data_IF_107836029306
#
_entry.id   IF_107836029306
#
_cell.length_a   1.000
_cell.length_b   1.000
_cell.length_c   1.000
_cell.angle_alpha   90.00
_cell.angle_beta   90.00
_cell.angle_gamma   90.00
#
_symmetry.space_group_name_H-M   'P 1'
#
loop_
_entity.id
_entity.type
_entity.pdbx_description
1 polymer ?
#
# COMPACT_ATOMS: atom_id res chain seq x y z
N UNK A 1 22.13 -11.11 0.45
CA UNK A 1 21.44 -12.97 0.16
C UNK A 1 21.63 -13.60 1.71
N UNK A 2 20.22 -13.19 2.42
CA UNK A 2 19.90 -13.74 3.97
C UNK A 2 19.90 -15.27 3.55
N UNK A 3 20.53 -16.30 4.74
CA UNK A 3 19.98 -17.53 4.64
C UNK A 3 19.03 -18.04 5.24
N UNK A 4 18.25 -18.79 4.25
CA UNK A 4 17.37 -19.18 4.51
C UNK A 4 16.98 -20.79 4.80
N UNK A 5 17.29 -20.88 6.31
CA UNK A 5 17.24 -22.49 6.49
C UNK A 5 16.07 -23.59 6.85
N UNK A 6 16.41 -24.76 6.04
CA UNK A 6 15.73 -26.00 7.43
C UNK A 6 16.55 -25.76 8.42
N UNK A 7 15.68 -26.13 9.77
CA UNK A 7 15.96 -25.82 10.79
C UNK A 7 15.55 -27.56 11.67
N UNK A 8 16.65 -28.00 12.03
CA UNK A 8 16.23 -29.63 12.93
C UNK A 8 16.60 -29.70 14.05
N UNK A 9 15.68 -29.54 15.39
CA UNK A 9 15.95 -29.30 16.56
C UNK A 9 15.92 -30.80 17.48
N UNK A 10 16.96 -31.40 17.88
CA UNK A 10 17.13 -32.34 18.35
C UNK A 10 17.25 -33.80 17.98
N UNK A 11 18.14 -33.81 16.99
CA UNK A 11 18.19 -35.03 15.66
C UNK A 11 19.53 -35.99 16.64
N UNK A 12 20.44 -35.70 16.86
CA UNK A 12 21.27 -37.00 17.69
C UNK A 12 21.28 -36.49 19.27
N UNK A 13 20.78 -35.08 19.53
CA UNK A 13 21.18 -34.32 20.57
C UNK A 13 20.28 -33.76 21.27
N UNK A 14 19.52 -33.81 22.25
CA UNK A 14 18.46 -32.97 22.47
C UNK A 14 18.87 -31.59 22.80
N UNK A 15 17.71 -30.99 22.15
CA UNK A 15 17.55 -29.39 21.89
C UNK A 15 16.78 -28.99 22.88
N UNK A 16 17.74 -28.10 23.43
CA UNK A 16 17.12 -27.34 25.09
C UNK A 16 16.68 -26.41 25.11
N UNK A 17 15.42 -26.60 24.98
CA UNK A 17 14.41 -25.14 24.96
C UNK A 17 13.97 -24.74 27.08
N UNK A 18 13.88 -23.24 26.71
CA UNK A 18 13.40 -22.78 28.22
C UNK A 18 12.11 -21.93 27.40
N UNK A 19 10.99 -22.25 28.56
CA UNK A 19 9.84 -21.32 28.10
C UNK A 19 9.95 -20.13 28.37
N UNK A 20 9.62 -18.92 27.74
CA UNK A 20 9.31 -17.48 27.60
C UNK A 20 8.92 -17.44 28.82
N UNK A 21 8.97 -16.35 29.63
CA UNK A 21 8.09 -15.98 30.54
C UNK A 21 7.51 -17.30 31.57
N UNK A 22 7.88 -18.20 31.71
CA UNK A 22 7.52 -19.55 32.31
C UNK A 22 5.91 -19.72 32.42
N UNK A 23 5.38 -19.66 31.07
CA UNK A 23 3.83 -20.14 30.98
C UNK A 23 3.98 -20.27 29.10
N UNK A 24 2.67 -20.97 29.23
CA UNK A 24 1.96 -21.56 28.01
C UNK A 24 1.54 -20.46 27.20
N UNK A 25 1.83 -19.46 26.49
CA UNK A 25 1.40 -17.96 25.76
C UNK A 25 1.71 -18.26 24.25
N UNK A 26 2.73 -19.47 23.99
CA UNK A 26 3.71 -19.02 23.06
C UNK A 26 3.08 -18.46 21.53
N UNK A 27 2.11 -18.08 21.14
CA UNK A 27 1.07 -17.65 19.77
C UNK A 27 1.60 -15.94 20.52
N UNK A 28 0.45 -15.86 21.34
CA UNK A 28 0.64 -14.06 21.55
C UNK A 28 2.02 -13.59 21.87
N UNK A 29 2.31 -14.25 22.66
CA UNK A 29 4.19 -14.12 22.80
C UNK A 29 5.17 -13.88 21.15
N UNK A 30 4.55 -14.76 20.15
CA UNK A 30 5.10 -14.60 19.09
C UNK A 30 4.59 -13.43 18.06
N UNK A 31 3.44 -13.22 18.20
CA UNK A 31 2.72 -12.06 17.63
C UNK A 31 3.55 -10.57 17.93
N UNK A 32 4.27 -10.32 19.28
CA UNK A 32 5.01 -9.36 19.38
C UNK A 32 6.32 -9.37 18.54
N UNK A 33 7.16 -10.76 18.09
CA UNK A 33 8.16 -10.46 17.19
C UNK A 33 7.11 -10.63 15.61
N UNK A 34 6.37 -11.05 15.20
CA UNK A 34 5.30 -10.98 13.86
C UNK A 34 5.09 -9.35 13.34
N UNK A 35 4.11 -8.85 14.43
CA UNK A 35 4.13 -7.22 14.70
C UNK A 35 5.49 -6.32 13.84
N UNK A 36 6.97 -6.61 14.54
CA UNK A 36 7.84 -5.99 14.53
C UNK A 36 8.36 -6.53 12.71
N UNK A 37 8.37 -7.83 12.80
CA UNK A 37 8.79 -8.30 11.05
C UNK A 37 7.82 -7.50 10.40
N UNK A 38 6.75 -7.80 10.14
CA UNK A 38 5.62 -7.21 9.07
C UNK A 38 6.01 -5.58 9.11
N UNK A 39 6.23 -4.85 10.16
CA UNK A 39 6.46 -3.29 10.10
C UNK A 39 8.15 -3.51 9.01
N UNK A 40 8.67 -4.27 9.51
CA UNK A 40 10.23 -4.53 8.75
C UNK A 40 10.10 -4.38 7.52
N UNK A 41 9.19 -5.69 7.08
CA UNK A 41 9.05 -5.54 5.76
C UNK A 41 8.13 -4.71 4.76
N UNK A 42 6.97 -3.95 5.62
CA UNK A 42 7.08 -2.77 4.78
C UNK A 42 7.49 -1.94 4.62
N UNK A 43 8.53 -1.62 5.60
CA UNK A 43 9.55 -0.50 5.46
C UNK A 43 10.44 -0.70 3.96
N UNK A 44 11.27 -2.30 4.28
CA UNK A 44 11.78 -3.04 2.95
C UNK A 44 11.51 -2.64 1.82
N UNK A 45 9.66 -2.58 1.81
CA UNK A 45 9.29 -2.92 0.73
C UNK A 45 9.91 -1.53 -0.33
N UNK A 46 8.92 -0.44 0.77
CA UNK A 46 9.13 1.25 0.78
C UNK A 46 10.64 1.27 0.36
N UNK A 47 11.57 1.29 1.30
CA UNK A 47 12.80 1.29 0.91
C UNK A 47 13.22 0.95 -0.72
N UNK A 48 12.87 0.01 -0.78
CA UNK A 48 13.02 -0.51 -2.22
C UNK A 48 12.63 0.14 -3.34
N UNK A 49 11.16 -0.24 -3.51
CA UNK A 49 11.03 1.01 -4.39
C UNK A 49 11.26 2.53 -4.31
N UNK A 50 11.46 3.09 -3.71
CA UNK A 50 12.45 4.91 -3.30
C UNK A 50 13.85 4.40 -3.92
N UNK A 51 14.36 3.52 -4.01
CA UNK A 51 15.79 3.71 -4.63
C UNK A 51 15.61 3.20 -6.25
N UNK A 52 14.47 2.42 -6.51
CA UNK A 52 14.18 2.15 -7.58
C UNK A 52 13.80 2.86 -8.85
N UNK A 53 12.93 3.78 -8.12
CA UNK A 53 12.50 5.26 -8.68
C UNK A 53 13.63 5.86 -8.95
N UNK A 54 14.60 6.34 -7.96
CA UNK A 54 15.78 7.31 -7.84
C UNK A 54 16.61 6.88 -8.99
N UNK A 55 16.86 5.44 -9.06
CA UNK A 55 17.75 5.05 -10.63
C UNK A 55 16.91 5.06 -11.39
N UNK A 56 15.94 5.32 -11.70
CA UNK A 56 15.02 5.49 -13.12
C UNK A 56 15.11 6.87 -13.56
N UNK A 57 14.80 7.64 -12.14
CA UNK A 57 14.83 9.02 -12.65
C UNK A 57 16.06 9.44 -13.37
N UNK A 58 17.57 9.16 -12.53
CA UNK A 58 18.35 9.63 -12.69
C UNK A 58 18.78 8.67 -14.27
N UNK A 59 18.53 7.98 -14.79
CA UNK A 59 18.56 7.27 -15.96
C UNK A 59 17.88 8.21 -16.77
N UNK A 60 16.65 8.14 -16.86
CA UNK A 60 15.94 9.02 -17.73
C UNK A 60 15.98 10.76 -18.44
N UNK A 61 17.31 10.92 -16.62
CA UNK A 61 17.67 12.56 -16.93
C UNK A 61 18.92 12.23 -18.37
N UNK A 62 19.23 11.05 -18.69
CA UNK A 62 20.50 11.32 -19.25
C UNK A 62 20.44 10.91 -20.11
N UNK A 63 19.21 9.72 -20.68
CA UNK A 63 18.83 8.74 -21.90
C UNK A 63 18.68 9.74 -22.72
N UNK A 64 19.08 9.80 -23.85
CA UNK A 64 18.72 10.27 -25.53
C UNK A 64 18.42 9.36 -26.02
N UNK A 65 16.73 9.87 -26.36
CA UNK A 65 16.39 9.00 -27.53
C UNK A 65 14.59 8.93 -27.88
N UNK A 66 14.93 8.93 -29.49
CA UNK A 66 13.68 9.85 -30.14
C UNK A 66 13.59 11.41 -29.86
N UNK A 67 12.73 11.82 -30.59
CA UNK A 67 12.39 13.23 -30.93
C UNK A 67 11.27 13.25 -29.99
N UNK A 68 10.89 14.84 -29.59
CA UNK A 68 10.05 14.95 -28.61
C UNK A 68 8.86 14.54 -29.70
N UNK A 69 7.41 14.33 -28.96
CA UNK A 69 6.31 13.37 -29.42
C UNK A 69 5.34 14.82 -30.48
N UNK A 70 5.90 16.33 -29.90
CA UNK A 70 5.44 17.32 -30.93
C UNK A 70 6.03 17.51 -32.30
N UNK A 71 7.55 16.86 -32.81
CA UNK A 71 7.85 16.89 -33.67
C UNK A 71 7.99 15.62 -33.93
N UNK A 72 7.60 14.24 -33.59
CA UNK A 72 7.48 13.09 -33.98
C UNK A 72 7.30 12.61 -35.58
N UNK A 73 6.73 13.27 -36.25
CA UNK A 73 7.04 13.30 -37.94
C UNK A 73 8.29 14.24 -38.49
N UNK A 74 8.89 14.99 -37.88
CA UNK A 74 9.62 15.68 -38.54
C UNK A 74 11.65 14.55 -37.78
N UNK A 75 11.51 13.79 -39.17
CA UNK A 75 13.11 13.32 -38.80
C UNK A 75 14.18 13.44 -38.45
N UNK A 76 14.05 15.24 -39.05
CA UNK A 76 15.50 15.85 -38.39
C UNK A 76 15.44 16.38 -37.61
N UNK A 77 14.27 15.92 -36.55
CA UNK A 77 14.43 17.06 -34.99
C UNK A 77 15.24 16.47 -34.23
N UNK A 78 15.84 17.40 -33.55
CA UNK A 78 16.55 16.84 -32.39
C UNK A 78 15.93 16.10 -31.43
N UNK A 79 17.00 14.98 -31.25
CA UNK A 79 17.03 14.03 -29.84
C UNK A 79 16.93 14.09 -28.28
N UNK A 80 15.52 13.81 -27.84
CA UNK A 80 15.77 14.53 -26.44
C UNK A 80 16.24 13.36 -25.25
N UNK A 81 16.23 13.82 -24.24
CA UNK A 81 16.61 13.15 -23.04
C UNK A 81 14.79 12.23 -22.87
N UNK A 82 14.98 10.51 -22.72
CA UNK A 82 13.81 10.21 -22.72
C UNK A 82 12.56 10.73 -21.43
N UNK A 83 12.99 11.41 -20.32
CA UNK A 83 11.97 12.23 -19.63
C UNK A 83 11.01 13.33 -20.20
N UNK A 84 11.75 13.77 -20.85
CA UNK A 84 10.76 14.45 -22.13
C UNK A 84 9.33 13.79 -22.98
N UNK A 85 9.53 12.20 -23.11
CA UNK A 85 8.29 11.61 -23.12
C UNK A 85 7.34 11.29 -22.48
N UNK A 86 5.68 11.46 -22.61
CA UNK A 86 4.99 11.25 -21.77
C UNK A 86 4.65 9.90 -21.22
N UNK A 87 4.85 9.06 -21.62
CA UNK A 87 4.96 7.68 -20.86
C UNK A 87 5.82 7.63 -20.11
N UNK A 88 7.23 8.09 -20.30
CA UNK A 88 8.54 7.92 -19.07
C UNK A 88 7.66 8.90 -18.23
N UNK A 89 7.66 9.98 -18.07
CA UNK A 89 7.21 11.46 -17.09
C UNK A 89 5.62 9.77 -15.71
N UNK A 90 4.79 9.79 -16.77
CA UNK A 90 3.74 8.61 -15.66
C UNK A 90 4.16 8.04 -15.42
N UNK A 91 5.42 6.70 -15.93
CA UNK A 91 5.81 5.57 -15.04
C UNK A 91 6.88 6.49 -14.08
N UNK A 92 7.12 7.47 -14.41
CA UNK A 92 7.97 8.79 -13.03
C UNK A 92 6.71 8.91 -11.75
N UNK A 93 6.22 9.70 -12.52
CA UNK A 93 5.30 9.87 -11.09
C UNK A 93 4.49 9.06 -10.83
N UNK A 94 3.85 7.95 -11.07
CA UNK A 94 3.54 7.37 -10.64
C UNK A 94 4.67 6.20 -9.58
N UNK A 95 5.98 6.45 -10.11
CA UNK A 95 6.93 5.63 -9.33
C UNK A 95 6.95 6.55 -7.99
N UNK A 96 7.39 8.20 -8.29
CA UNK A 96 7.40 8.97 -6.57
C UNK A 96 6.40 8.89 -6.43
N UNK A 97 5.13 9.25 -6.82
CA UNK A 97 3.64 9.27 -5.85
C UNK A 97 3.83 7.91 -4.76
N UNK A 98 3.92 6.88 -5.23
CA UNK A 98 3.91 5.31 -4.71
C UNK A 98 5.25 5.73 -3.45
N UNK A 99 5.90 5.73 -3.84
CA UNK A 99 7.68 6.24 -3.12
C UNK A 99 7.54 6.89 -1.91
N UNK A 100 7.07 8.11 -2.16
CA UNK A 100 6.44 8.85 -1.02
C UNK A 100 5.65 8.88 -0.59
N UNK A 101 4.43 8.37 -0.95
CA UNK A 101 2.78 7.67 -0.53
C UNK A 101 3.31 6.32 0.73
N UNK A 102 3.51 5.51 0.36
CA UNK A 102 4.44 4.31 1.25
C UNK A 102 5.49 4.79 2.20
N UNK A 103 5.83 5.90 2.06
CA UNK A 103 7.14 6.27 3.11
C UNK A 103 6.17 7.07 4.04
N UNK A 104 4.84 7.83 4.02
CA UNK A 104 4.26 8.14 4.59
C UNK A 104 3.23 7.99 5.29
N UNK A 105 2.93 6.42 4.67
CA UNK A 105 2.13 5.23 5.64
C UNK A 105 3.63 4.48 6.99
N UNK A 106 4.01 4.42 6.38
CA UNK A 106 5.53 3.72 6.95
C UNK A 106 6.03 4.59 8.29
N UNK A 107 5.95 6.43 7.59
CA UNK A 107 6.34 7.01 9.05
C UNK A 107 4.91 7.00 10.17
N UNK A 108 3.93 7.52 9.42
CA UNK A 108 2.60 7.60 10.29
C UNK A 108 2.80 6.27 10.90
N UNK A 109 2.80 5.32 10.36
CA UNK A 109 2.32 3.80 11.66
C UNK A 109 3.08 3.61 12.28
N UNK A 110 5.08 4.42 12.10
CA UNK A 110 5.81 4.25 13.23
C UNK A 110 5.37 5.63 14.41
N UNK A 111 4.77 6.57 14.10
CA UNK A 111 4.85 7.68 15.28
C UNK A 111 3.45 6.99 15.49
N UNK A 112 2.50 6.36 15.05
CA UNK A 112 1.55 5.72 16.47
C UNK A 112 2.01 4.42 16.85
N UNK A 113 3.03 4.00 16.68
CA UNK A 113 3.53 3.07 17.78
C UNK A 113 4.46 3.73 18.39
N UNK A 114 5.28 4.63 18.70
CA UNK A 114 5.54 5.60 19.31
C UNK A 114 4.60 6.45 20.33
N UNK A 115 3.23 6.50 19.98
CA UNK A 115 2.08 7.13 20.72
C UNK A 115 1.66 5.70 21.65
N UNK A 116 1.70 4.38 20.62
CA UNK A 116 1.40 3.24 22.18
C UNK A 116 2.51 3.01 23.32
N UNK A 117 3.52 3.57 23.38
CA UNK A 117 4.46 3.24 24.12
C UNK A 117 4.92 4.53 25.01
N UNK A 118 4.24 5.72 24.46
CA UNK A 118 4.08 6.64 25.70
C UNK A 118 2.70 7.03 26.31
N UNK A 119 1.63 6.50 25.72
CA UNK A 119 0.58 6.03 26.44
C UNK A 119 0.26 5.10 26.24
N UNK A 120 0.72 4.42 27.07
CA UNK A 120 0.08 2.73 27.33
C UNK A 120 -0.85 2.32 28.02
N UNK A 121 -1.68 3.31 28.44
CA UNK A 121 -3.06 3.26 29.33
C UNK A 121 -3.90 3.59 27.95
N UNK A 122 -3.88 3.77 27.04
CA UNK A 122 -5.00 4.52 25.99
C UNK A 122 -4.83 3.43 24.87
N UNK A 123 -5.48 2.25 24.77
CA UNK A 123 -5.76 1.65 23.99
C UNK A 123 -6.16 1.77 22.40
N UNK A 124 -6.46 3.06 22.18
CA UNK A 124 -6.74 3.89 21.08
C UNK A 124 -5.40 3.23 20.18
N UNK A 125 -4.45 3.80 20.64
CA UNK A 125 -3.16 3.45 20.02
C UNK A 125 -3.32 2.41 19.66
N UNK A 126 -3.27 1.71 20.23
CA UNK A 126 -2.78 -0.16 19.92
C UNK A 126 -3.54 -0.72 19.29
N UNK A 127 -5.15 -0.25 18.55
CA UNK A 127 -6.39 -0.74 17.87
C UNK A 127 -5.64 0.18 16.73
N UNK A 128 -5.08 1.32 16.68
CA UNK A 128 -4.83 1.98 15.32
C UNK A 128 -3.45 1.21 14.65
N UNK A 129 -2.66 1.31 15.94
CA UNK A 129 -1.06 0.17 15.30
C UNK A 129 -1.43 -1.23 14.59
N UNK A 130 -2.46 -1.70 15.34
CA UNK A 130 -2.89 -3.21 14.54
C UNK A 130 -3.83 -2.70 12.98
N UNK A 131 -4.82 -2.10 13.09
CA UNK A 131 -5.25 -1.63 12.03
C UNK A 131 -3.88 -1.05 11.00
N UNK A 132 -3.16 -0.31 11.08
CA UNK A 132 -2.37 0.35 10.13
C UNK A 132 -1.10 -0.79 9.20
N UNK A 133 -0.87 -1.70 10.46
CA UNK A 133 0.25 -2.44 10.58
C UNK A 133 0.11 -3.77 8.84
N UNK A 134 -1.28 -4.11 9.02
CA UNK A 134 -1.26 -5.13 7.75
C UNK A 134 -1.56 -4.04 6.13
N UNK A 135 -1.67 -2.85 6.35
CA UNK A 135 -1.41 -1.91 5.01
C UNK A 135 0.09 -1.72 4.73
N UNK A 136 0.46 -1.24 5.87
CA UNK A 136 2.08 -1.38 6.05
C UNK A 136 3.11 -2.32 5.29
N UNK A 137 2.65 -3.50 5.77
CA UNK A 137 3.13 -5.06 4.75
C UNK A 137 1.90 -5.56 3.71
N UNK A 138 1.09 -5.65 3.60
CA UNK A 138 0.48 -6.29 2.89
C UNK A 138 0.53 -5.25 1.41
N UNK A 139 0.20 -4.20 1.57
CA UNK A 139 0.13 -2.86 0.56
C UNK A 139 1.63 -2.54 0.07
N UNK A 140 2.12 -2.31 1.09
CA UNK A 140 3.73 -1.73 0.26
C UNK A 140 4.51 -2.87 -0.15
N UNK A 141 4.15 -4.29 -0.03
CA UNK A 141 5.13 -4.88 -0.76
C UNK A 141 4.44 -5.24 -1.88
N UNK A 142 2.87 -5.34 -1.93
CA UNK A 142 2.95 -5.43 -3.64
C UNK A 142 2.74 -4.69 -3.98
N UNK A 143 2.85 -3.45 -4.02
CA UNK A 143 2.80 -2.02 -4.58
C UNK A 143 4.50 -1.52 -5.20
N UNK A 144 5.36 -2.05 -3.71
CA UNK A 144 6.83 -2.13 -4.37
C UNK A 144 6.97 -3.10 -5.49
N UNK A 145 6.69 -4.20 -5.25
CA UNK A 145 7.14 -5.21 -6.47
C UNK A 145 6.17 -5.04 -7.96
N UNK A 146 5.34 -4.54 -7.84
CA UNK A 146 4.37 -3.98 -9.07
C UNK A 146 5.33 -2.85 -9.59
N UNK A 147 6.06 -1.67 -8.89
CA UNK A 147 6.25 -0.47 -9.72
C UNK A 147 7.74 -0.41 -9.95
N UNK A 148 8.09 -1.47 -9.07
CA UNK A 148 9.73 -1.74 -9.73
C UNK A 148 10.44 -2.13 -11.30
N UNK A 149 8.83 -3.14 -11.65
CA UNK A 149 9.03 -3.23 -13.47
C UNK A 149 8.54 -2.09 -13.66
N UNK A 150 8.38 -0.67 -13.24
CA UNK A 150 7.65 0.33 -14.25
C UNK A 150 9.47 0.81 -13.89
N UNK A 151 10.08 1.06 -12.93
CA UNK A 151 11.71 1.31 -12.89
C UNK A 151 12.20 0.69 -13.51
N UNK A 152 12.29 -0.96 -13.97
CA UNK A 152 12.74 -1.52 -14.87
C UNK A 152 12.31 -1.07 -16.37
N UNK A 153 11.10 -0.88 -16.51
CA UNK A 153 10.48 -0.44 -17.87
C UNK A 153 11.27 0.54 -18.10
N UNK A 154 11.69 1.91 -17.53
CA UNK A 154 12.22 3.59 -18.18
C UNK A 154 13.76 2.81 -18.34
N UNK A 155 14.41 1.83 -18.26
CA UNK A 155 15.52 1.44 -18.47
C UNK A 155 15.94 0.88 -19.89
N UNK A 156 14.73 0.40 -20.18
CA UNK A 156 14.32 -0.79 -21.74
C UNK A 156 15.24 -1.72 -21.63
N UNK A 157 15.77 -2.27 -22.53
CA UNK A 157 16.84 -3.18 -22.63
C UNK A 157 17.88 -3.34 -21.35
N UNK A 158 18.31 -2.55 -21.03
CA UNK A 158 19.23 -2.15 -19.92
C UNK A 158 18.93 -2.34 -18.66
N UNK A 159 17.64 -1.89 -18.74
CA UNK A 159 16.79 -2.38 -17.18
C UNK A 159 16.86 -4.49 -17.25
N UNK A 160 17.21 -4.93 -17.98
CA UNK A 160 16.84 -6.29 -18.54
C UNK A 160 18.48 -7.34 -17.69
N UNK A 161 19.66 -6.30 -17.28
CA UNK A 161 20.76 -6.22 -17.27
C UNK A 161 21.27 -6.43 -16.04
N UNK A 162 22.19 -6.85 -15.54
CA UNK A 162 22.76 -7.19 -13.76
C UNK A 162 23.52 -5.86 -13.33
N UNK A 163 23.81 -5.21 -14.50
CA UNK A 163 25.15 -3.69 -14.51
C UNK A 163 23.73 -2.85 -13.61
N UNK A 164 22.79 -2.71 -13.49
CA UNK A 164 21.68 -2.24 -13.12
C UNK A 164 21.05 -2.53 -11.71
N UNK A 165 20.98 -2.27 -10.89
CA UNK A 165 19.85 -2.99 -9.57
C UNK A 165 18.66 -3.43 -9.84
N UNK A 166 17.94 -3.07 -10.82
CA UNK A 166 16.77 -2.77 -11.11
C UNK A 166 16.13 -4.40 -11.23
N UNK A 167 17.06 -5.36 -11.45
CA UNK A 167 16.55 -7.15 -11.89
C UNK A 167 17.05 -7.65 -10.34
N UNK A 168 17.69 -6.95 -9.53
CA UNK A 168 17.41 -7.51 -8.20
C UNK A 168 16.67 -6.82 -7.24
N UNK A 169 16.50 -5.81 -7.10
CA UNK A 169 15.45 -5.37 -6.49
C UNK A 169 14.12 -5.99 -6.58
N UNK A 170 13.43 -6.11 -8.24
CA UNK A 170 12.48 -6.98 -8.35
C UNK A 170 12.51 -8.77 -7.55
N UNK A 171 13.48 -9.16 -7.83
CA UNK A 171 13.61 -10.66 -7.30
C UNK A 171 13.96 -10.78 -5.67
N UNK A 172 14.73 -9.58 -5.06
CA UNK A 172 14.34 -9.43 -3.47
C UNK A 172 13.00 -8.75 -3.21
N UNK A 173 12.21 -8.08 -3.95
CA UNK A 173 10.97 -7.23 -3.45
C UNK A 173 10.56 -8.44 -3.27
N UNK A 174 10.25 -9.58 -4.48
CA UNK A 174 8.89 -10.72 -4.82
C UNK A 174 8.72 -11.00 -3.13
N UNK A 175 9.85 -11.86 -2.41
CA UNK A 175 9.61 -12.23 -0.74
C UNK A 175 8.66 -11.40 0.19
N UNK A 176 8.86 -9.99 -0.01
CA UNK A 176 8.12 -9.15 0.68
C UNK A 176 6.39 -9.44 0.57
N UNK A 177 5.78 -10.15 -0.59
CA UNK A 177 4.53 -10.40 -0.45
C UNK A 177 4.25 -11.63 -0.15
N UNK A 178 4.91 -12.67 0.17
CA UNK A 178 5.07 -14.13 0.85
C UNK A 178 5.37 -14.13 2.41
N UNK A 179 6.42 -14.00 2.98
CA UNK A 179 6.72 -14.08 4.42
C UNK A 179 6.05 -13.64 5.22
N UNK A 180 6.11 -13.34 6.32
CA UNK A 180 5.22 -13.21 7.79
C UNK A 180 4.30 -12.90 7.41
N UNK A 181 3.33 -13.97 6.74
CA UNK A 181 1.86 -13.47 6.58
C UNK A 181 1.79 -13.41 4.78
N UNK A 182 1.44 -13.96 4.09
CA UNK A 182 0.83 -13.54 2.33
C UNK A 182 -0.04 -12.73 2.60
N UNK A 183 -0.31 -11.83 1.19
CA UNK A 183 -1.12 -10.26 1.05
C UNK A 183 -2.25 -10.84 1.65
N UNK A 184 -3.05 -12.04 0.77
CA UNK A 184 -4.24 -12.71 1.73
C UNK A 184 -4.71 -12.50 3.36
N UNK A 185 -3.32 -13.29 3.57
CA UNK A 185 -3.13 -13.70 4.95
C UNK A 185 -3.25 -11.68 5.70
N UNK A 186 -2.78 -11.01 5.52
CA UNK A 186 -3.11 -9.54 6.01
C UNK A 186 -4.14 -8.84 5.64
N UNK A 187 -4.87 -9.29 4.40
CA UNK A 187 -6.46 -9.00 4.15
C UNK A 187 -7.27 -9.60 5.24
N UNK A 188 -7.33 -10.56 5.34
CA UNK A 188 -8.23 -11.33 6.13
C UNK A 188 -7.95 -10.91 7.28
N UNK A 189 -6.64 -10.80 7.79
CA UNK A 189 -6.47 -9.85 9.16
C UNK A 189 -6.97 -8.86 9.25
N UNK A 190 -6.58 -8.05 8.52
CA UNK A 190 -7.20 -6.43 8.60
C UNK A 190 -8.79 -6.83 8.56
N UNK A 191 -9.37 -7.28 7.78
CA UNK A 191 -11.12 -7.81 8.33
C UNK A 191 -11.75 -8.10 8.76
N UNK A 192 -11.13 -9.13 9.22
CA UNK A 192 -11.43 -10.40 10.46
C UNK A 192 -11.08 -9.60 11.96
N UNK A 193 -10.02 -9.43 12.32
CA UNK A 193 -9.33 -9.57 13.09
C UNK A 193 -9.30 -7.81 14.06
N UNK A 194 -8.92 -6.52 12.60
CA UNK A 194 -8.75 -5.29 12.75
C UNK A 194 -9.87 -4.91 12.84
N UNK A 195 -10.91 -5.05 11.79
CA UNK A 195 -12.13 -4.64 11.79
C UNK A 195 -13.31 -4.94 12.35
N UNK A 196 -13.11 -6.37 12.26
CA UNK A 196 -14.71 -7.18 12.36
C UNK A 196 -15.04 -7.24 13.88
N UNK A 197 -13.27 -7.50 14.47
CA UNK A 197 -13.31 -8.43 15.82
C UNK A 197 -13.11 -7.07 17.10
N UNK A 198 -12.76 -5.61 16.21
CA UNK A 198 -13.13 -4.52 16.91
C UNK A 198 -14.35 -3.76 16.72
N UNK A 199 -15.10 -4.17 16.56
CA UNK A 199 -16.35 -3.56 15.81
C UNK A 199 -15.92 -2.24 15.26
N UNK A 200 -15.64 -2.10 14.46
CA UNK A 200 -15.06 -1.42 13.57
C UNK A 200 -14.55 0.11 14.29
N UNK A 201 -14.26 0.00 15.82
CA UNK A 201 -14.08 1.36 16.17
C UNK A 201 -12.33 2.13 15.68
N UNK A 202 -11.56 1.07 15.67
CA UNK A 202 -10.35 1.65 15.12
C UNK A 202 -10.27 2.73 13.74
N UNK A 203 -11.23 2.37 12.68
CA UNK A 203 -11.32 2.38 11.42
C UNK A 203 -12.22 3.61 11.31
N UNK A 204 -13.48 3.47 12.53
CA UNK A 204 -14.22 4.69 12.35
C UNK A 204 -13.32 5.93 13.20
N UNK A 205 -12.71 5.76 14.19
CA UNK A 205 -11.87 6.70 14.60
C UNK A 205 -10.95 7.43 12.97
N UNK A 206 -10.70 6.43 12.90
CA UNK A 206 -9.70 6.98 11.04
C UNK A 206 -10.16 7.38 10.21
N UNK A 207 -11.51 7.32 9.60
CA UNK A 207 -12.45 7.84 8.67
C UNK A 207 -13.12 8.98 9.59
N UNK A 208 -13.06 8.95 10.47
CA UNK A 208 -13.47 10.66 11.12
C UNK A 208 -12.52 11.49 10.67
N UNK A 209 -11.07 11.26 11.50
CA UNK A 209 -9.69 12.18 11.01
C UNK A 209 -9.78 12.32 9.65
N UNK A 210 -10.17 11.44 8.83
CA UNK A 210 -9.86 11.81 7.38
C UNK A 210 -11.19 12.43 7.22
N UNK A 211 -12.34 12.23 7.56
CA UNK A 211 -13.70 13.18 7.65
C UNK A 211 -13.54 14.28 7.71
N UNK A 212 -12.76 14.63 9.18
CA UNK A 212 -12.74 16.31 9.02
C UNK A 212 -11.58 17.08 8.67
N UNK A 213 -10.20 16.19 8.34
CA UNK A 213 -9.64 16.83 6.97
C UNK A 213 -9.99 17.49 5.64
N UNK A 214 -10.95 16.44 5.57
CA UNK A 214 -11.75 17.07 3.97
C UNK A 214 -12.39 17.83 3.74
N UNK A 215 -13.69 18.13 5.52
CA UNK A 215 -14.06 19.31 5.59
C UNK A 215 -13.41 21.08 6.01
N UNK A 216 -11.70 20.65 6.88
CA UNK A 216 -10.70 21.74 6.89
C UNK A 216 -10.87 22.83 5.75
N UNK A 217 -11.38 22.62 4.80
CA UNK A 217 -10.98 23.63 3.87
C UNK A 217 -11.79 25.22 4.19
N UNK A 218 -10.89 25.97 3.46
CA UNK A 218 -11.68 27.29 3.77
C UNK A 218 -12.63 27.69 2.00
N UNK A 219 -13.06 29.25 2.05
CA UNK A 219 -13.90 29.39 0.71
C UNK A 219 -12.73 30.12 -0.56
N UNK A 220 -11.79 29.76 -0.14
CA UNK A 220 -10.49 30.25 -0.68
C UNK A 220 -9.26 28.92 -0.64
N UNK A 221 -9.70 27.42 -0.22
CA UNK A 221 -8.85 26.51 -0.14
C UNK A 221 -8.92 25.78 -1.80
N UNK A 222 -7.40 26.00 -2.06
CA UNK A 222 -6.69 25.64 -3.24
C UNK A 222 -6.64 24.21 -3.56
N UNK A 223 -7.21 23.08 -2.34
CA UNK A 223 -6.71 22.14 -2.34
C UNK A 223 -8.55 21.41 -2.57
N UNK A 224 -9.55 22.63 -2.84
CA UNK A 224 -10.93 21.92 -2.39
C UNK A 224 -11.49 20.87 -3.31
N UNK A 225 -10.97 21.17 -4.26
CA UNK A 225 -11.12 19.77 -5.71
C UNK A 225 -11.00 18.32 -5.05
N UNK A 226 -9.51 18.46 -4.60
CA UNK A 226 -8.65 17.45 -4.02
C UNK A 226 -9.35 16.85 -2.85
N UNK A 227 -9.74 17.68 -1.85
CA UNK A 227 -10.85 17.25 -0.72
C UNK A 227 -11.72 16.76 -0.92
N UNK A 228 -12.63 17.28 -2.08
CA UNK A 228 -13.69 16.26 -2.53
C UNK A 228 -13.32 14.88 -3.23
N UNK A 229 -12.71 14.88 -4.29
CA UNK A 229 -12.08 13.45 -4.61
C UNK A 229 -11.81 12.67 -3.49
N UNK A 230 -11.15 12.65 -2.42
CA UNK A 230 -10.88 12.20 -1.09
C UNK A 230 -11.84 11.72 -0.33
N UNK A 231 -12.98 12.69 -0.16
CA UNK A 231 -14.17 12.15 0.56
C UNK A 231 -15.12 11.70 -0.73
N UNK A 232 -15.11 11.47 -1.81
CA UNK A 232 -15.69 10.46 -2.66
C UNK A 232 -14.58 8.89 -2.16
N UNK A 233 -13.57 9.23 -2.19
CA UNK A 233 -12.73 8.08 -2.18
C UNK A 233 -13.19 7.20 -0.47
N UNK A 234 -12.97 8.28 0.10
CA UNK A 234 -13.63 8.02 1.42
C UNK A 234 -14.97 7.07 1.54
N UNK A 235 -16.10 8.08 0.87
CA UNK A 235 -17.24 7.05 0.74
C UNK A 235 -17.32 5.73 -0.09
N UNK A 236 -16.55 6.04 -0.97
CA UNK A 236 -16.40 4.53 -1.73
C UNK A 236 -15.99 3.28 -0.97
N UNK A 237 -14.34 3.76 -0.12
CA UNK A 237 -14.25 2.52 0.88
C UNK A 237 -15.50 2.15 1.59
N UNK A 238 -16.01 3.33 2.61
CA UNK A 238 -16.87 2.87 3.55
C UNK A 238 -18.46 2.09 2.67
N UNK A 239 -18.72 2.28 1.44
CA UNK A 239 -19.79 1.24 0.30
C UNK A 239 -18.63 0.21 0.03
N UNK A 240 -17.63 -0.13 0.00
CA UNK A 240 -16.91 -1.20 -0.23
C UNK A 240 -17.27 -2.20 1.27
N UNK A 241 -16.90 -1.50 2.25
CA UNK A 241 -16.30 -2.35 3.74
C UNK A 241 -18.04 -2.24 3.78
N UNK A 242 -19.46 -2.23 3.79
CA UNK A 242 -20.68 -1.87 3.90
C UNK A 242 -21.08 -3.73 3.27
N UNK A 243 -20.63 -3.40 1.90
CA UNK A 243 -21.24 -4.81 1.36
C UNK A 243 -20.30 -6.27 1.69
N UNK A 244 -19.43 -5.77 2.43
CA UNK A 244 -18.65 -7.11 2.79
C UNK A 244 -18.81 -7.47 4.09
N UNK A 245 -19.51 -6.11 5.31
CA UNK A 245 -20.39 -6.42 6.50
C UNK A 245 -21.19 -6.79 6.32
N UNK A 246 -22.06 -6.69 5.33
CA UNK A 246 -23.58 -7.39 4.58
C UNK A 246 -23.25 -9.12 4.42
N UNK A 247 -22.05 -9.46 3.89
CA UNK A 247 -21.66 -11.09 3.95
C UNK A 247 -21.60 -11.67 4.72
N UNK A 248 -20.36 -10.90 5.49
CA UNK A 248 -20.19 -11.57 7.47
C UNK A 248 -21.26 -11.65 7.63
N UNK A 249 -22.44 -10.94 7.91
CA UNK A 249 -23.69 -11.06 9.01
C UNK A 249 -24.48 -12.19 7.86
N UNK A 250 -24.43 -12.10 6.34
CA UNK A 250 -25.29 -13.19 5.94
C UNK A 250 -24.76 -14.51 6.26
N UNK A 251 -23.41 -14.69 6.23
CA UNK A 251 -22.61 -15.93 6.39
C UNK A 251 -23.00 -16.53 8.12
N UNK A 252 -23.46 -15.88 9.28
CA UNK A 252 -23.66 -15.87 10.28
C UNK A 252 -25.39 -16.87 10.20
N UNK A 253 -25.95 -16.69 9.22
CA UNK A 253 -27.95 -17.11 8.93
C UNK A 253 -27.46 -18.80 9.00
N UNK A 254 -28.66 -19.50 8.98
CA UNK A 254 -28.53 -20.75 9.23
C UNK A 254 -28.79 -20.96 7.80
N UNK A 255 -28.25 -21.81 7.08
CA UNK A 255 -27.72 -22.10 5.55
C UNK A 255 -27.30 -21.01 4.88
N UNK A 256 -26.58 -20.58 4.84
CA UNK A 256 -25.69 -19.67 4.18
C UNK A 256 -24.24 -18.93 4.39
N UNK A 257 -23.69 -20.03 4.96
CA UNK A 257 -22.21 -20.14 5.60
C UNK A 257 -21.37 -19.66 4.47
N UNK A 258 -21.52 -19.79 2.97
CA UNK A 258 -20.59 -19.60 1.80
C UNK A 258 -20.50 -18.56 1.58
N UNK A 259 -21.89 -17.44 1.91
CA UNK A 259 -21.47 -15.56 1.82
C UNK A 259 -20.22 -15.13 1.98
N UNK A 260 -19.65 -16.38 3.13
CA UNK A 260 -18.18 -15.70 3.90
C UNK A 260 -17.33 -15.76 2.54
N UNK A 261 -17.47 -16.58 1.53
CA UNK A 261 -16.32 -16.87 0.30
C UNK A 261 -16.14 -15.11 -0.14
N UNK A 262 -17.20 -14.39 -0.53
CA UNK A 262 -17.26 -13.12 -1.03
C UNK A 262 -16.90 -12.52 0.22
N UNK A 263 -16.62 -12.44 1.25
CA UNK A 263 -15.36 -11.97 2.13
C UNK A 263 -14.23 -11.56 1.54
N UNK A 264 -13.75 -12.90 1.49
CA UNK A 264 -12.34 -13.67 1.35
C UNK A 264 -12.09 -13.24 -0.25
N UNK A 265 -13.39 -13.06 -0.91
CA UNK A 265 -12.74 -12.47 -2.52
C UNK A 265 -12.77 -11.50 -2.72
N UNK A 266 -13.32 -10.30 -1.38
CA UNK A 266 -12.53 -8.97 -1.84
C UNK A 266 -11.51 -8.20 -0.59
N UNK A 267 -11.00 -9.09 -0.05
CA UNK A 267 -10.52 -8.87 1.21
C UNK A 267 -9.06 -7.91 1.08
N UNK A 268 -8.12 -8.47 -0.44
CA UNK A 268 -7.32 -8.23 -0.91
C UNK A 268 -8.00 -6.64 -1.33
N UNK A 269 -8.85 -6.58 -1.97
CA UNK A 269 -9.73 -5.76 -2.45
C UNK A 269 -9.68 -3.84 -1.89
N UNK A 270 -10.11 -4.56 -0.49
CA UNK A 270 -10.79 -3.91 0.68
C UNK A 270 -8.80 -3.10 1.17
N UNK A 271 -7.99 -4.29 1.20
CA UNK A 271 -6.61 -3.38 1.88
C UNK A 271 -6.19 -2.86 1.02
N UNK A 272 -6.39 -2.96 -0.21
CA UNK A 272 -5.79 -1.73 -1.21
C UNK A 272 -6.37 -0.44 -1.01
N UNK A 273 -8.02 -0.68 -0.70
CA UNK A 273 -8.63 0.75 -0.81
C UNK A 273 -8.50 1.53 0.22
N UNK A 274 -8.25 0.64 1.48
CA UNK A 274 -7.84 1.59 2.65
C UNK A 274 -6.56 1.77 2.79
N UNK A 275 -5.46 1.34 2.18
CA UNK A 275 -3.96 2.18 1.90
C UNK A 275 -3.95 2.80 1.44
N UNK A 276 -5.19 3.10 0.21
CA UNK A 276 -5.20 4.23 -0.98
C UNK A 276 -5.99 5.05 -0.07
N UNK A 277 -6.76 5.25 0.40
CA UNK A 277 -7.44 6.65 0.90
C UNK A 277 -6.25 6.77 1.84
N UNK A 278 -5.71 5.85 3.12
CA UNK A 278 -4.83 6.98 4.09
C UNK A 278 -3.50 7.11 3.57
N UNK A 279 -2.89 6.79 2.40
CA UNK A 279 -2.22 7.29 1.66
C UNK A 279 -2.11 8.42 0.94
N UNK A 280 -3.56 8.68 0.27
CA UNK A 280 -4.20 9.78 -0.48
C UNK A 280 -4.30 10.83 0.48
N UNK A 281 -4.85 10.87 1.66
CA UNK A 281 -4.83 11.50 2.72
C UNK A 281 -3.75 12.40 3.25
N UNK A 282 -2.73 11.00 3.57
CA UNK A 282 -0.96 11.95 4.23
C UNK A 282 -0.47 12.47 2.96
N UNK A 283 -0.56 12.41 1.56
CA UNK A 283 -0.32 13.43 0.96
C UNK A 283 -0.94 14.54 0.36
N UNK A 284 -2.12 14.36 0.67
CA UNK A 284 -2.70 15.88 0.63
C UNK A 284 -2.15 16.70 1.66
N UNK A 285 -2.06 15.98 2.74
CA UNK A 285 -1.67 16.62 4.11
C UNK A 285 -0.50 17.63 3.97
N UNK A 286 0.52 16.56 3.26
CA UNK A 286 1.91 17.13 2.83
C UNK A 286 1.90 18.12 1.76
N UNK A 287 0.96 18.16 1.20
CA UNK A 287 0.61 19.13 -0.22
C UNK A 287 0.44 20.64 0.86
N UNK A 288 -0.81 20.32 1.35
CA UNK A 288 -0.57 21.68 2.02
C UNK A 288 0.45 22.63 2.89
N UNK A 289 1.39 21.51 3.11
CA UNK A 289 2.52 21.53 3.60
C UNK A 289 3.57 22.76 2.92
N UNK A 290 3.58 22.14 1.68
CA UNK A 290 4.52 22.45 0.56
C UNK A 290 4.37 23.10 -0.29
N UNK A 291 2.72 23.89 -0.29
CA UNK A 291 2.01 24.46 -1.47
C UNK A 291 2.43 25.91 -1.09
N UNK A 292 2.84 26.82 0.35
CA UNK A 292 3.12 28.19 0.21
C UNK A 292 4.50 28.30 -0.61
N UNK A 293 4.97 26.98 -0.27
CA UNK A 293 6.88 27.01 -1.13
C UNK A 293 7.34 26.47 -2.04
N UNK A 294 5.59 26.34 -3.29
CA UNK A 294 6.05 25.14 -4.08
C UNK A 294 6.66 25.87 -5.59
N UNK A 295 6.65 27.47 -4.65
CA UNK A 295 7.31 28.22 -6.13
C UNK A 295 9.15 28.44 -5.83
N UNK A 296 9.33 28.24 -4.54
CA UNK A 296 10.93 28.15 -3.76
C UNK A 296 11.81 26.95 -4.43
N UNK A 297 11.17 25.79 -4.29
CA UNK A 297 11.58 24.74 -4.50
C UNK A 297 11.34 23.59 -5.37
N UNK A 298 11.85 23.12 -6.29
CA UNK A 298 11.49 21.98 -7.02
C UNK A 298 10.93 20.57 -5.58
N UNK A 299 11.40 20.29 -4.77
CA UNK A 299 10.89 19.13 -4.25
C UNK A 299 9.43 19.53 -3.67
N UNK A 300 9.11 20.82 -3.06
CA UNK A 300 7.74 21.54 -2.73
C UNK A 300 6.51 21.03 -3.89
N UNK A 301 7.00 21.80 -5.24
CA UNK A 301 6.15 21.49 -6.07
C UNK A 301 5.55 20.30 -6.25
N UNK A 302 6.62 19.14 -6.19
CA UNK A 302 6.83 17.84 -6.33
C UNK A 302 5.94 16.86 -5.97
N UNK A 303 5.91 17.45 -4.31
CA UNK A 303 4.51 16.87 -3.03
C UNK A 303 3.87 17.55 -3.64
N UNK A 304 3.36 18.86 -4.20
CA UNK A 304 1.56 19.10 -4.49
C UNK A 304 1.55 18.29 -5.68
N UNK A 305 2.07 18.44 -6.92
CA UNK A 305 1.73 17.69 -8.15
C UNK A 305 1.93 15.83 -7.58
N UNK A 306 2.59 14.79 -6.40
CA UNK A 306 2.23 13.62 -6.30
C UNK A 306 0.60 13.23 -5.74
N UNK A 307 0.46 14.50 -5.17
CA UNK A 307 -0.55 14.49 -4.06
C UNK A 307 -1.91 14.36 -5.11
N UNK A 308 -2.18 15.64 -5.94
CA UNK A 308 -2.84 15.55 -7.23
C UNK A 308 -2.83 14.74 -7.89
N UNK A 309 -1.84 14.01 -8.54
CA UNK A 309 -1.67 12.72 -9.03
C UNK A 309 -2.57 11.57 -8.60
N UNK A 310 -2.12 11.49 -7.38
CA UNK A 310 -2.25 9.84 -6.54
C UNK A 310 -4.33 10.24 -6.90
N UNK A 311 -4.64 11.34 -6.42
CA UNK A 311 -6.36 11.68 -6.16
C UNK A 311 -6.47 11.57 -7.42
N UNK A 312 -6.19 11.81 -8.38
CA UNK A 312 -6.32 11.82 -10.27
C UNK A 312 -6.61 10.27 -10.55
N UNK A 313 -5.09 9.60 -10.32
CA UNK A 313 -5.36 8.38 -11.21
C UNK A 313 -5.08 7.08 -10.64
N UNK A 314 -5.33 7.33 -8.78
CA UNK A 314 -5.17 6.27 -8.29
C UNK A 314 -6.31 5.99 -7.23
N UNK A 315 -6.81 7.06 -6.72
CA UNK A 315 -8.36 7.12 -5.64
C UNK A 315 -9.44 6.54 -6.57
N UNK A 316 -9.85 6.63 -7.94
CA UNK A 316 -10.99 6.36 -8.72
C UNK A 316 -10.68 4.88 -9.01
N UNK A 317 -10.09 3.83 -8.23
CA UNK A 317 -9.90 2.87 -8.95
C UNK A 317 -10.53 2.28 -7.26
N UNK A 318 -10.74 2.97 -6.58
CA UNK A 318 -11.71 2.73 -5.22
C UNK A 318 -13.06 2.18 -5.43
N UNK A 319 -13.86 3.32 -6.22
CA UNK A 319 -14.86 3.32 -6.63
C UNK A 319 -15.07 1.71 -7.96
N UNK A 320 -14.39 1.32 -8.39
CA UNK A 320 -14.32 0.38 -9.08
C UNK A 320 -14.41 -0.83 -8.35
N UNK A 321 -13.48 -1.26 -7.73
CA UNK A 321 -13.45 -2.04 -6.16
C UNK A 321 -14.91 -2.40 -5.17
N UNK A 322 -15.14 -1.14 -5.19
CA UNK A 322 -16.78 -1.50 -4.81
C UNK A 322 -17.67 -1.48 -5.31
N UNK A 323 -17.59 -1.19 -6.79
CA UNK A 323 -18.80 -1.71 -7.64
C UNK A 323 -18.50 -3.16 -7.70
N UNK A 324 -17.35 -3.56 -8.00
CA UNK A 324 -17.24 -5.42 -7.97
C UNK A 324 -17.51 -5.81 -6.49
N UNK A 325 -17.16 -5.75 -5.37
CA UNK A 325 -17.60 -6.04 -3.98
C UNK A 325 -19.00 -5.86 -3.88
N UNK A 326 -19.49 -4.95 -4.37
CA UNK A 326 -21.21 -5.02 -4.30
C UNK A 326 -21.96 -5.94 -5.60
N UNK A 327 -21.38 -6.58 -6.14
CA UNK A 327 -21.48 -7.33 -7.64
C UNK A 327 -21.47 -8.52 -7.56
N UNK A 328 -20.66 -9.09 -6.50
CA UNK A 328 -20.43 -10.04 -5.92
C UNK A 328 -21.66 -11.33 -5.56
N UNK A 329 -21.35 -11.97 -6.43
CA UNK A 329 -22.59 -13.24 -6.68
C UNK A 329 -22.30 -14.58 -6.34
N UNK A 330 -20.81 -14.96 -5.99
CA UNK A 330 -19.94 -16.14 -5.62
C UNK A 330 -19.77 -16.89 -6.31
N UNK A 331 -20.22 -16.50 -7.93
CA UNK A 331 -19.98 -17.85 -9.21
C UNK A 331 -18.88 -18.30 -8.79
N UNK A 332 -17.64 -17.71 -8.97
CA UNK A 332 -16.49 -18.36 -8.59
C UNK A 332 -16.10 -19.72 -7.84
N UNK A 333 -16.46 -19.46 -6.52
CA UNK A 333 -16.46 -20.23 -5.76
C UNK A 333 -17.51 -21.54 -5.97
N UNK A 334 -18.36 -21.33 -6.92
CA UNK A 334 -19.28 -22.47 -7.80
C UNK A 334 -18.74 -23.76 -8.53
N UNK A 335 -17.53 -22.37 -9.25
CA UNK A 335 -16.98 -23.41 -10.17
C UNK A 335 -16.08 -24.59 -9.94
N UNK A 336 -16.24 -25.55 -10.70
CA UNK A 336 -15.74 -26.94 -10.10
C UNK A 336 -14.46 -27.23 -10.37
N UNK A 337 -13.38 -27.52 -9.45
CA UNK A 337 -12.26 -27.50 -9.41
C UNK A 337 -11.25 -28.20 -10.40
N UNK A 338 -11.90 -29.03 -11.62
CA UNK A 338 -11.68 -29.33 -12.77
C UNK A 338 -11.58 -28.54 -13.88
N UNK A 339 -12.65 -27.05 -13.62
CA UNK A 339 -12.41 -26.32 -14.99
C UNK A 339 -11.77 -25.64 -14.78
N UNK A 340 -10.75 -25.13 -13.80
CA UNK A 340 -9.78 -24.49 -14.05
C UNK A 340 -8.65 -25.55 -14.64
#
# INVERSE_FOLDING_TARGET
>A
GSTTCELTFGLDQPAIGWLVGNRHDGIRQMFKVIEHARMMIGAKAAGTLSTGYLNALEYAQERIQGADLTEARDKTAPRVPIIRHPDVRRMLMAQKAYAEGLRALVMYTAWVQDQVEMHPEDDTWHRRSELLLPLVKGYSSEKAYELLALSLQVFGGSGYTQDYPLEQYIRDAKIDTIYEGTTAIQALDLFFRKIARDQGKALAELTTEIQEFVKGGTDEDVFAAEREQLGHALDDLQGQLGAMVEYLMASMEEGSKEEIYKVGLHSNALLESLAEVVIAWLMLHHAEIAYPKMDEDPFYRGKVEAARWFLDEVAPKIAARRARAVAEDGSLMELPEEAF
#
